data_IF_830290892107
#
_entry.id   IF_830290892107
#
_cell.length_a   1.000
_cell.length_b   1.000
_cell.length_c   1.000
_cell.angle_alpha   90.00
_cell.angle_beta   90.00
_cell.angle_gamma   90.00
#
_symmetry.space_group_name_H-M   'P 1'
#
loop_
_entity.id
_entity.type
_entity.pdbx_description
1 polymer ?
#
# COMPACT_ATOMS: atom_id res chain seq x y z
N UNK A 1 -5.64 -42.48 -6.62
CA UNK A 1 -4.88 -41.61 -7.55
C UNK A 1 -5.17 -40.17 -6.56
N UNK A 2 -3.91 -39.72 -6.56
CA UNK A 2 -3.75 -38.42 -5.82
C UNK A 2 -2.73 -37.67 -7.03
N UNK A 3 -3.44 -36.57 -7.52
CA UNK A 3 -2.64 -35.79 -8.42
C UNK A 3 -2.15 -35.12 -7.18
N UNK A 4 -1.04 -35.22 -7.67
CA UNK A 4 0.68 -34.19 -7.33
C UNK A 4 0.43 -33.00 -7.97
N UNK A 5 -0.24 -31.73 -6.91
CA UNK A 5 -0.17 -30.58 -7.90
C UNK A 5 1.10 -30.01 -7.46
N UNK A 6 1.74 -30.19 -8.79
CA UNK A 6 3.02 -29.63 -9.19
C UNK A 6 3.21 -28.05 -8.76
N UNK A 7 3.92 -27.61 -8.25
CA UNK A 7 4.01 -26.17 -7.59
C UNK A 7 4.63 -25.40 -8.84
N UNK A 8 4.29 -24.71 -9.50
CA UNK A 8 4.65 -24.02 -10.61
C UNK A 8 5.72 -22.34 -10.05
N UNK A 9 6.59 -22.38 -10.54
CA UNK A 9 7.75 -21.71 -10.37
C UNK A 9 7.09 -20.58 -11.03
N UNK A 10 7.22 -19.18 -9.69
CA UNK A 10 6.44 -17.93 -10.37
C UNK A 10 7.70 -16.97 -10.83
N UNK A 11 7.51 -17.27 -12.19
CA UNK A 11 8.62 -16.06 -12.68
C UNK A 11 7.91 -14.60 -12.19
N UNK A 12 9.51 -13.93 -11.64
CA UNK A 12 9.24 -12.54 -11.60
C UNK A 12 8.95 -11.40 -12.56
N UNK A 13 8.24 -11.14 -12.65
CA UNK A 13 7.62 -10.12 -13.86
C UNK A 13 8.45 -8.58 -13.72
N UNK A 14 9.64 -8.31 -13.92
CA UNK A 14 10.14 -7.45 -13.43
C UNK A 14 10.10 -6.04 -14.46
N UNK A 15 9.31 -5.68 -14.45
CA UNK A 15 9.18 -4.44 -15.40
C UNK A 15 10.43 -3.28 -15.99
N UNK A 16 10.82 -2.98 -16.31
CA UNK A 16 11.23 -2.34 -17.22
C UNK A 16 11.38 -0.37 -16.70
N UNK A 17 12.03 0.65 -16.45
CA UNK A 17 11.15 1.98 -15.80
C UNK A 17 10.98 2.70 -17.18
N UNK A 18 10.59 2.44 -18.40
CA UNK A 18 9.73 2.97 -19.10
C UNK A 18 8.62 2.54 -19.35
N UNK A 19 8.41 1.11 -18.89
CA UNK A 19 7.01 0.40 -18.73
C UNK A 19 6.13 0.79 -17.66
N UNK A 20 6.90 1.52 -16.39
CA UNK A 20 5.99 1.82 -14.94
C UNK A 20 4.91 3.21 -15.20
N UNK A 21 4.23 2.86 -14.75
CA UNK A 21 3.19 4.11 -14.50
C UNK A 21 2.99 4.19 -12.85
N UNK A 22 3.31 5.64 -12.88
CA UNK A 22 3.26 6.06 -11.19
C UNK A 22 2.04 5.47 -10.63
N UNK A 23 1.61 5.28 -9.39
CA UNK A 23 0.78 4.79 -8.89
C UNK A 23 0.43 5.97 -7.90
N UNK A 24 -1.04 6.50 -7.74
CA UNK A 24 -1.66 7.52 -7.07
C UNK A 24 -2.08 6.69 -5.68
N UNK A 25 -1.31 7.25 -4.44
CA UNK A 25 -2.17 6.92 -3.51
C UNK A 25 -2.86 7.44 -2.64
N UNK A 26 -4.08 6.84 -2.34
CA UNK A 26 -5.17 7.55 -1.56
C UNK A 26 -5.43 7.49 -0.45
N UNK A 27 -5.83 8.21 0.09
CA UNK A 27 -6.06 8.17 1.74
C UNK A 27 -7.23 9.21 2.48
N UNK A 28 -8.03 8.65 3.28
CA UNK A 28 -9.04 9.43 3.86
C UNK A 28 -8.49 10.28 4.79
N UNK A 29 -9.43 11.90 3.91
CA UNK A 29 -9.23 12.58 5.16
C UNK A 29 -10.43 13.27 5.75
N UNK A 30 -10.81 13.52 6.69
CA UNK A 30 -12.21 13.88 7.21
C UNK A 30 -13.34 13.60 6.89
N UNK A 31 -13.51 11.97 6.37
CA UNK A 31 -15.08 11.49 5.56
C UNK A 31 -14.55 10.92 4.21
N UNK A 32 -13.78 11.67 3.55
CA UNK A 32 -13.63 11.67 1.62
C UNK A 32 -12.03 11.12 1.57
N UNK A 33 -12.33 10.66 0.10
CA UNK A 33 -10.90 9.70 -0.47
C UNK A 33 -9.80 11.45 -0.88
N UNK A 34 -8.86 11.35 -0.37
CA UNK A 34 -7.97 12.49 -1.64
C UNK A 34 -6.45 12.12 -1.80
N UNK A 35 -5.72 12.55 -2.83
CA UNK A 35 -4.38 11.89 -3.28
C UNK A 35 -3.84 12.35 -2.41
N UNK A 36 -2.71 11.60 -1.82
CA UNK A 36 -1.59 11.93 -1.32
C UNK A 36 -0.61 13.15 -1.59
N UNK A 37 -0.69 13.17 -2.95
CA UNK A 37 0.23 13.90 -4.05
C UNK A 37 -0.58 15.36 -3.56
N UNK A 38 -1.30 15.48 -3.17
CA UNK A 38 -2.46 16.70 -3.20
C UNK A 38 -1.81 17.73 -1.81
N UNK A 39 -1.02 17.31 -1.11
CA UNK A 39 -1.02 17.55 0.39
C UNK A 39 0.03 18.85 0.25
N UNK A 40 -0.48 19.72 1.33
CA UNK A 40 0.43 20.66 1.52
C UNK A 40 1.23 20.45 2.53
N UNK A 41 2.48 21.03 2.65
CA UNK A 41 3.52 20.73 3.71
C UNK A 41 2.89 20.21 5.05
N UNK A 42 1.72 21.56 5.84
CA UNK A 42 1.26 20.99 6.78
C UNK A 42 0.54 19.83 6.96
N UNK A 43 -0.42 19.48 6.10
CA UNK A 43 -0.97 18.14 5.61
C UNK A 43 -0.08 16.85 5.72
N UNK A 44 1.09 17.23 5.08
CA UNK A 44 2.03 16.01 5.57
C UNK A 44 2.93 15.73 6.44
N UNK A 45 3.25 17.17 7.34
CA UNK A 45 3.52 16.94 8.73
C UNK A 45 2.31 15.65 9.37
N UNK A 46 0.79 16.46 9.30
CA UNK A 46 -0.02 15.79 10.42
C UNK A 46 -0.03 14.14 9.87
N UNK A 47 -0.01 13.77 8.44
CA UNK A 47 -0.09 12.70 8.37
C UNK A 47 1.19 11.40 8.68
N UNK A 48 2.17 11.97 8.65
CA UNK A 48 3.62 11.55 9.15
C UNK A 48 3.00 11.44 10.58
N UNK A 49 2.61 12.31 11.66
CA UNK A 49 2.77 11.79 12.81
C UNK A 49 1.06 10.74 13.13
N UNK A 50 0.64 10.51 11.68
CA UNK A 50 -0.79 9.36 12.37
C UNK A 50 -0.25 7.70 13.08
N UNK A 51 -1.11 7.39 13.96
CA UNK A 51 -0.67 5.74 14.56
C UNK A 51 -1.60 5.21 13.55
N UNK A 52 -0.88 4.24 13.00
CA UNK A 52 -1.67 2.91 12.68
C UNK A 52 -1.93 1.96 13.79
N UNK A 53 -3.23 1.57 13.78
CA UNK A 53 -3.43 0.34 14.89
C UNK A 53 -2.73 -0.63 14.54
N UNK A 54 -2.43 -1.38 15.21
CA UNK A 54 -1.47 -2.90 15.54
C UNK A 54 -1.99 -3.49 16.42
N UNK A 55 -3.03 -4.64 15.99
CA UNK A 55 -3.62 -5.59 16.97
C UNK A 55 -2.77 -6.16 17.88
N UNK A 56 -1.59 -6.78 17.12
CA UNK A 56 -0.60 -7.72 18.29
C UNK A 56 -0.24 -6.79 19.35
N UNK A 57 -0.13 -5.54 19.12
CA UNK A 57 0.49 -4.44 20.05
C UNK A 57 -0.58 -3.71 21.22
N UNK A 58 -2.08 -4.39 21.14
CA UNK A 58 -3.40 -4.43 21.87
C UNK A 58 -3.79 -4.70 22.86
N UNK A 59 -3.69 -4.43 24.36
CA UNK A 59 -3.71 -5.57 25.41
C UNK A 59 -5.35 -5.63 25.68
N UNK A 60 -5.42 -6.59 25.63
CA UNK A 60 -6.79 -7.44 26.05
C UNK A 60 -7.54 -7.10 27.50
#
# INVERSE_FOLDING_TARGET
>A
MNAVIERQEQQDTTLREEERQRCEVWTRVMGYHRPVASFNTGKQGEFAERVHFEEATVRS
#
